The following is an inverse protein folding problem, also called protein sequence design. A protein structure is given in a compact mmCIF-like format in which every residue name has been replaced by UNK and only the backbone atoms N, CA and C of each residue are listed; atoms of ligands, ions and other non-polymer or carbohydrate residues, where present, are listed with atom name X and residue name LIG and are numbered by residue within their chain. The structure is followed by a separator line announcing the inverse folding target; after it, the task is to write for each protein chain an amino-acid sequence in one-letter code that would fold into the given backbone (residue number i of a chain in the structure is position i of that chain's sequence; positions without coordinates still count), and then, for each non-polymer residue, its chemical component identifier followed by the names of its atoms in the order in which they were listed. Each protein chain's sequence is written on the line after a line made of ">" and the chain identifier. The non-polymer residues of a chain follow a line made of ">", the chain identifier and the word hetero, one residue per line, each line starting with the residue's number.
data_IF_045085249075
#
_entry.id   IF_045085249075
#
_cell.length_a   1.000
_cell.length_b   1.000
_cell.length_c   1.000
_cell.angle_alpha   90.00
_cell.angle_beta   90.00
_cell.angle_gamma   90.00
#
_symmetry.space_group_name_H-M   'P 1'
#
loop_
_entity.id
_entity.type
_entity.pdbx_description
1 polymer ?
#
# COMPACT_ATOMS: atom_id res chain seq x y z
N UNK A 1 43.48 -48.37 27.86
CA UNK A 1 42.99 -47.23 28.25
C UNK A 1 42.51 -46.07 27.60
N UNK A 2 43.90 -45.56 26.38
CA UNK A 2 43.77 -44.33 25.88
C UNK A 2 42.88 -44.40 24.27
N UNK A 3 42.33 -45.67 24.09
CA UNK A 3 42.46 -45.73 22.57
C UNK A 3 40.56 -45.98 22.80
N UNK A 4 39.85 -46.37 23.95
CA UNK A 4 38.49 -46.63 24.48
C UNK A 4 38.37 -44.91 24.24
N UNK A 5 38.72 -43.79 25.44
CA UNK A 5 38.76 -42.30 25.43
C UNK A 5 38.51 -41.86 23.76
N UNK A 6 39.54 -42.51 23.23
CA UNK A 6 39.36 -41.82 21.98
C UNK A 6 38.23 -42.41 20.96
N UNK A 7 37.83 -43.18 20.94
CA UNK A 7 36.45 -43.89 20.46
C UNK A 7 35.51 -43.64 21.21
N UNK A 8 35.23 -42.90 22.70
CA UNK A 8 34.16 -42.32 22.77
C UNK A 8 34.31 -40.40 22.74
N UNK A 9 35.19 -40.14 22.29
CA UNK A 9 35.51 -38.81 21.83
C UNK A 9 35.00 -38.63 20.40
N UNK A 10 35.16 -39.77 19.60
CA UNK A 10 34.39 -39.95 17.82
C UNK A 10 33.31 -40.02 18.15
N UNK A 11 32.80 -40.91 19.05
CA UNK A 11 31.38 -41.26 19.24
C UNK A 11 30.31 -39.86 19.64
N UNK A 12 30.56 -39.00 20.43
CA UNK A 12 30.57 -37.79 20.66
C UNK A 12 30.63 -36.74 19.75
N UNK A 13 31.56 -36.52 18.80
CA UNK A 13 32.05 -35.91 17.61
C UNK A 13 30.85 -35.90 16.51
N UNK A 14 30.57 -37.49 16.34
CA UNK A 14 29.71 -37.71 15.35
C UNK A 14 27.68 -37.83 15.93
N UNK A 15 27.65 -37.85 17.16
CA UNK A 15 26.44 -37.32 17.54
C UNK A 15 25.90 -35.72 17.75
N UNK A 16 27.50 -35.05 18.09
CA UNK A 16 27.21 -33.61 17.72
C UNK A 16 27.00 -32.98 16.49
N UNK A 17 27.76 -33.53 15.34
CA UNK A 17 27.36 -32.96 13.72
C UNK A 17 25.81 -33.04 13.33
N UNK A 18 25.61 -34.31 14.12
CA UNK A 18 23.67 -34.93 13.48
C UNK A 18 22.80 -33.77 13.62
N UNK A 19 23.21 -32.88 14.49
CA UNK A 19 22.45 -32.16 15.25
C UNK A 19 21.83 -30.85 15.20
N UNK A 20 22.71 -30.73 13.83
CA UNK A 20 22.66 -29.03 13.15
C UNK A 20 22.07 -29.11 11.93
N UNK A 21 21.03 -30.08 11.34
CA UNK A 21 20.52 -30.71 10.43
C UNK A 21 19.58 -30.85 10.38
N UNK A 22 18.72 -31.32 11.57
CA UNK A 22 17.50 -31.02 12.26
C UNK A 22 16.35 -29.40 12.07
N UNK A 23 17.25 -28.26 12.35
CA UNK A 23 16.60 -26.87 12.72
C UNK A 23 16.18 -25.96 11.41
N UNK A 24 16.51 -27.04 10.35
CA UNK A 24 16.20 -25.83 9.09
C UNK A 24 15.01 -26.74 8.37
N UNK A 25 14.85 -28.10 8.51
CA UNK A 25 13.73 -28.56 7.91
C UNK A 25 12.08 -28.32 8.24
N UNK A 26 11.30 -27.76 7.36
CA UNK A 26 10.28 -27.44 8.03
C UNK A 26 9.85 -26.20 8.46
N UNK A 27 10.54 -25.30 7.74
CA UNK A 27 10.52 -23.54 8.05
C UNK A 27 8.92 -23.00 7.03
N UNK A 28 8.74 -24.12 5.67
CA UNK A 28 7.51 -24.13 4.88
C UNK A 28 6.07 -24.61 5.57
N UNK A 29 6.34 -25.73 6.61
CA UNK A 29 5.19 -26.35 6.65
C UNK A 29 4.49 -25.57 8.26
N UNK A 30 5.69 -25.04 8.73
CA UNK A 30 5.65 -24.02 10.13
C UNK A 30 4.63 -22.71 9.62
N UNK A 31 4.76 -22.26 8.69
CA UNK A 31 4.25 -20.98 7.68
C UNK A 31 2.83 -21.20 7.62
N UNK A 32 2.55 -22.86 7.52
CA UNK A 32 1.24 -23.13 6.89
C UNK A 32 0.23 -22.77 8.01
N UNK A 33 -0.45 -21.64 8.32
CA UNK A 33 -1.37 -21.51 9.16
C UNK A 33 -2.30 -22.31 9.02
N UNK A 34 -3.23 -23.40 9.87
CA UNK A 34 -3.92 -24.10 9.33
C UNK A 34 -5.71 -23.43 9.39
N UNK A 35 -5.28 -21.77 9.40
CA UNK A 35 -6.85 -21.07 9.32
C UNK A 35 -6.61 -20.33 7.94
N UNK A 36 -5.35 -20.70 7.44
CA UNK A 36 -5.31 -19.51 5.94
C UNK A 36 -6.35 -20.25 4.73
N UNK A 37 -7.45 -20.09 4.16
CA UNK A 37 -7.33 -20.78 3.16
C UNK A 37 -6.85 -20.75 2.31
N UNK A 38 -6.38 -21.91 1.38
CA UNK A 38 -5.08 -21.75 0.84
C UNK A 38 -5.45 -21.32 -0.64
N UNK A 39 -6.81 -21.03 -1.12
CA UNK A 39 -6.78 -19.81 -2.03
C UNK A 39 -7.53 -18.41 -1.22
N UNK A 40 -7.02 -17.29 -0.98
CA UNK A 40 -7.65 -15.94 -0.56
C UNK A 40 -7.84 -15.20 -1.86
N UNK A 41 -9.82 -15.48 -2.04
CA UNK A 41 -9.89 -15.06 -3.28
C UNK A 41 -8.72 -13.27 -3.44
N UNK A 42 -8.91 -12.84 -4.31
CA UNK A 42 -8.33 -11.60 -4.54
C UNK A 42 -8.91 -10.17 -3.99
N UNK A 43 -10.03 -10.43 -4.37
CA UNK A 43 -11.10 -9.05 -3.89
C UNK A 43 -11.31 -9.28 -2.13
N UNK A 44 -10.95 -10.03 -1.14
CA UNK A 44 -11.05 -10.32 -0.15
C UNK A 44 -9.44 -9.52 0.85
N UNK A 45 -8.56 -9.53 0.06
CA UNK A 45 -7.35 -8.65 0.30
C UNK A 45 -7.34 -7.26 -0.02
N UNK A 46 -9.02 -6.50 -0.41
CA UNK A 46 -8.73 -5.14 -0.59
C UNK A 46 -9.52 -4.43 1.06
N UNK A 47 -10.19 -4.99 1.60
CA UNK A 47 -10.63 -4.52 2.91
C UNK A 47 -9.76 -4.18 4.21
N UNK A 48 -9.11 -5.35 4.23
CA UNK A 48 -7.77 -5.24 5.35
C UNK A 48 -6.83 -4.32 4.66
N UNK A 49 -6.18 -4.75 3.48
CA UNK A 49 -5.12 -3.98 3.09
C UNK A 49 -5.65 -1.82 2.88
N UNK A 50 -6.69 -2.05 2.23
CA UNK A 50 -7.23 -0.45 2.47
C UNK A 50 -6.98 0.19 3.85
N UNK A 51 -7.50 -0.95 4.75
CA UNK A 51 -7.78 -0.21 5.98
C UNK A 51 -6.76 -0.01 7.23
N UNK A 52 -5.71 -0.96 6.81
CA UNK A 52 -4.84 -0.93 7.47
C UNK A 52 -3.28 0.34 6.62
N UNK A 53 -3.90 0.22 5.13
CA UNK A 53 -2.95 1.53 4.76
C UNK A 53 -3.58 3.03 5.47
N UNK A 54 -4.81 3.03 5.58
CA UNK A 54 -5.46 4.24 6.03
C UNK A 54 -5.36 4.67 7.75
N UNK A 55 -5.20 3.53 8.39
CA UNK A 55 -5.05 3.71 9.50
C UNK A 55 -3.72 4.30 9.84
N UNK A 56 -2.48 3.45 8.96
CA UNK A 56 -1.13 3.91 8.93
C UNK A 56 -1.04 5.71 9.13
N UNK A 57 -1.84 5.70 7.76
CA UNK A 57 -1.59 7.30 7.55
C UNK A 57 -2.24 8.24 8.38
N UNK A 58 -3.26 7.74 8.82
CA UNK A 58 -3.96 8.88 9.47
C UNK A 58 -3.22 8.87 11.30
N UNK A 59 -2.87 8.09 11.66
CA UNK A 59 -1.59 7.80 12.84
C UNK A 59 -0.30 8.79 12.58
N UNK A 60 0.44 8.40 10.84
CA UNK A 60 1.09 9.35 10.75
C UNK A 60 0.74 10.60 10.49
N UNK A 61 -0.61 11.07 10.16
CA UNK A 61 -0.58 12.64 9.93
C UNK A 61 -1.16 13.35 10.87
N UNK A 62 -1.30 12.47 12.20
CA UNK A 62 -1.55 12.95 14.08
C UNK A 62 -0.41 13.22 14.15
N UNK A 63 0.39 12.35 13.84
CA UNK A 63 1.95 12.56 14.77
C UNK A 63 2.77 13.21 14.15
N UNK A 64 2.77 13.54 13.26
CA UNK A 64 3.94 13.99 12.32
C UNK A 64 3.20 14.94 11.48
N UNK A 65 2.41 14.74 10.77
CA UNK A 65 2.64 15.41 9.60
C UNK A 65 1.58 16.85 10.30
N UNK A 66 0.72 16.72 10.87
CA UNK A 66 -0.13 17.71 11.14
C UNK A 66 0.94 18.63 11.97
N UNK A 67 1.62 17.99 12.59
CA UNK A 67 2.53 19.20 14.09
C UNK A 67 3.62 19.39 13.12
N UNK A 68 3.83 19.54 11.25
CA UNK A 68 4.71 19.88 10.89
C UNK A 68 3.99 20.91 10.00
N UNK A 69 2.91 20.77 10.01
CA UNK A 69 1.93 21.59 8.88
C UNK A 69 1.34 22.54 10.23
N UNK A 70 1.82 23.02 11.17
CA UNK A 70 1.08 23.55 12.18
C UNK A 70 -0.34 23.61 12.66
N UNK A 71 -1.28 22.40 12.48
CA UNK A 71 -2.46 21.77 12.66
C UNK A 71 -2.80 22.13 13.95
N UNK A 72 -1.44 21.30 14.87
CA UNK A 72 -1.74 21.07 15.91
C UNK A 72 -0.18 21.01 16.34
N UNK A 73 -0.08 21.89 17.51
CA UNK A 73 1.64 21.38 18.61
C UNK A 73 1.62 20.64 20.07
N UNK A 74 2.41 19.88 20.13
CA UNK A 74 2.17 18.62 21.05
C UNK A 74 2.80 19.94 22.23
N UNK A 75 2.22 19.65 23.25
CA UNK A 75 2.50 20.35 24.54
C UNK A 75 3.29 19.54 25.53
N UNK A 76 3.93 17.96 24.97
CA UNK A 76 4.35 16.70 25.74
C UNK A 76 5.79 16.77 25.27
N UNK A 77 6.90 17.07 26.08
CA UNK A 77 8.25 16.90 25.84
C UNK A 77 8.76 15.44 25.35
N UNK A 78 7.82 14.38 25.18
CA UNK A 78 7.85 13.54 24.96
C UNK A 78 8.02 13.05 23.45
N UNK A 79 7.69 13.72 22.21
CA UNK A 79 7.83 14.21 21.36
C UNK A 79 7.87 15.64 20.57
N UNK A 80 9.51 15.69 20.28
CA UNK A 80 10.25 16.85 20.06
C UNK A 80 10.15 17.07 17.66
N UNK A 81 8.87 16.87 17.57
CA UNK A 81 8.66 16.42 15.95
C UNK A 81 8.41 18.34 15.55
N UNK A 82 7.89 19.31 16.53
CA UNK A 82 8.07 20.39 16.28
C UNK A 82 9.00 21.85 16.24
N UNK A 83 10.15 20.59 17.13
CA UNK A 83 11.94 21.00 17.06
C UNK A 83 12.66 20.06 15.69
N UNK A 84 11.39 19.56 15.09
CA UNK A 84 12.60 19.21 13.83
C UNK A 84 13.23 17.30 13.97
N UNK A 85 12.68 17.22 14.80
CA UNK A 85 13.65 15.11 15.64
C UNK A 85 12.60 14.31 14.78
N UNK A 86 13.03 14.20 13.62
CA UNK A 86 12.43 12.66 13.33
C UNK A 86 13.23 11.83 13.51
N UNK A 87 12.96 10.53 14.15
CA UNK A 87 13.78 9.66 14.73
C UNK A 87 13.75 8.17 13.56
N UNK A 88 14.32 7.55 13.29
CA UNK A 88 14.43 6.88 11.73
C UNK A 88 13.15 5.43 11.68
N UNK A 89 12.59 5.31 13.23
CA UNK A 89 11.64 4.48 13.59
C UNK A 89 10.56 4.82 12.92
N UNK A 90 10.54 6.00 12.99
CA UNK A 90 8.82 6.60 12.14
C UNK A 90 8.80 6.37 10.74
N UNK A 91 10.26 6.36 10.12
CA UNK A 91 10.33 6.08 8.57
C UNK A 91 9.98 5.12 8.21
N UNK A 92 10.51 3.68 9.01
CA UNK A 92 10.74 2.54 9.24
C UNK A 92 8.46 1.95 9.16
N UNK A 93 8.09 2.78 10.28
CA UNK A 93 7.00 2.26 10.37
C UNK A 93 6.08 2.39 9.23
N UNK A 94 6.37 3.35 8.08
CA UNK A 94 5.43 3.89 7.30
C UNK A 94 6.04 2.62 6.11
N UNK A 95 7.38 2.83 5.81
CA UNK A 95 8.30 2.04 4.75
C UNK A 95 7.87 0.53 4.53
N UNK A 96 7.89 -0.29 5.90
CA UNK A 96 7.21 -1.57 6.57
C UNK A 96 6.19 -1.56 5.78
N UNK A 97 4.80 -0.68 5.85
CA UNK A 97 3.54 -0.71 6.00
C UNK A 97 3.11 -1.10 4.94
N UNK A 98 3.70 0.54 4.08
CA UNK A 98 3.56 0.60 2.58
C UNK A 98 3.33 -0.63 1.73
N UNK A 99 4.94 -1.06 2.16
CA UNK A 99 5.60 -2.42 1.24
C UNK A 99 4.08 -3.30 1.36
N UNK A 100 4.02 -4.10 2.41
CA UNK A 100 2.98 -4.67 2.86
C UNK A 100 1.75 -4.70 2.28
N UNK A 101 1.26 -3.04 2.64
CA UNK A 101 0.28 -3.43 1.51
C UNK A 101 -0.28 -3.12 -0.07
N UNK A 102 1.17 -2.99 -0.59
CA UNK A 102 1.75 -3.05 -2.10
C UNK A 102 1.54 -4.20 -2.81
N UNK A 103 1.98 -5.18 -1.43
CA UNK A 103 2.17 -7.47 -1.78
C UNK A 103 0.37 -7.28 -1.45
N UNK A 104 -0.43 -6.79 -0.85
CA UNK A 104 -1.55 -7.39 -1.18
C UNK A 104 -2.29 -6.62 -2.62
N UNK A 105 -2.07 -5.56 -2.94
CA UNK A 105 -2.76 -5.12 -3.72
C UNK A 105 -1.65 -5.52 -5.65
N UNK A 106 -0.94 -5.89 -5.01
CA UNK A 106 -0.61 -6.84 -6.65
C UNK A 106 -0.68 -8.36 -6.52
N UNK A 107 -0.81 -8.65 -5.19
CA UNK A 107 -1.35 -10.47 -5.34
C UNK A 107 -3.10 -9.92 -5.49
N UNK A 108 -3.50 -8.84 -5.34
CA UNK A 108 -5.32 -8.80 -6.01
C UNK A 108 -5.30 -8.43 -7.27
N UNK A 109 -4.10 -7.79 -7.77
CA UNK A 109 -4.27 -7.79 -9.54
C UNK A 109 -3.87 -8.87 -10.13
N UNK A 110 -2.56 -9.41 -9.92
CA UNK A 110 -2.51 -10.71 -10.62
C UNK A 110 -3.83 -12.16 -10.43
N UNK A 111 -4.18 -11.72 -8.89
CA UNK A 111 -5.28 -13.14 -9.05
C UNK A 111 -6.64 -12.48 -9.30
N UNK A 112 -6.60 -10.89 -9.88
CA UNK A 112 -7.92 -10.85 -10.33
C UNK A 112 -7.71 -10.88 -12.24
N UNK A 113 -6.49 -10.53 -12.79
CA UNK A 113 -5.91 -11.22 -14.41
C UNK A 113 -6.38 -12.60 -14.45
N UNK A 114 -5.70 -13.47 -13.92
CA UNK A 114 -6.43 -14.93 -13.68
C UNK A 114 -7.31 -15.40 -13.79
N UNK A 115 -8.85 -14.54 -12.96
CA UNK A 115 -9.95 -14.39 -12.98
C UNK A 115 -10.80 -13.67 -14.03
N UNK A 116 -10.08 -12.68 -14.41
CA UNK A 116 -10.41 -11.77 -15.75
C UNK A 116 -11.60 -10.30 -14.99
N UNK A 117 -11.05 -10.12 -13.85
CA UNK A 117 -11.89 -8.97 -13.19
C UNK A 117 -11.20 -7.82 -13.34
N UNK A 118 -11.75 -7.33 -14.62
CA UNK A 118 -11.47 -5.94 -14.70
C UNK A 118 -11.50 -4.96 -13.48
N UNK A 119 -12.82 -4.90 -12.73
CA UNK A 119 -12.74 -4.44 -11.84
C UNK A 119 -12.01 -4.39 -10.66
N UNK A 120 -11.46 -5.49 -10.14
CA UNK A 120 -10.63 -5.84 -9.12
C UNK A 120 -9.05 -5.27 -9.32
N UNK A 121 -8.86 -6.28 -11.51
CA UNK A 121 -7.36 -5.25 -11.56
C UNK A 121 -7.55 -3.98 -11.87
N UNK A 122 -8.38 -3.06 -11.70
CA UNK A 122 -8.13 -1.45 -11.61
C UNK A 122 -8.31 -0.95 -10.30
N UNK A 123 -8.89 -1.55 -9.51
CA UNK A 123 -9.22 -1.05 -8.36
C UNK A 123 -7.75 -1.79 -7.55
N UNK A 124 -7.15 -2.74 -7.77
CA UNK A 124 -5.50 -3.20 -7.55
C UNK A 124 -4.95 -1.83 -7.83
N UNK A 125 -4.81 -1.47 -8.77
CA UNK A 125 -3.92 -0.77 -9.50
C UNK A 125 -4.19 1.09 -9.01
N UNK A 126 -5.46 1.09 -8.78
CA UNK A 126 -6.24 2.70 -8.20
C UNK A 126 -4.85 2.11 -6.57
N UNK A 127 -4.89 1.31 -5.93
CA UNK A 127 -4.52 1.27 -4.53
C UNK A 127 -3.50 1.41 -4.37
N UNK A 128 -2.38 0.58 -5.48
CA UNK A 128 -1.08 0.48 -5.75
C UNK A 128 -0.74 1.99 -6.46
N UNK A 129 -1.01 2.77 -6.86
CA UNK A 129 -0.57 3.80 -7.86
C UNK A 129 -0.61 5.07 -6.45
N UNK A 130 -1.91 4.90 -5.65
CA UNK A 130 -1.93 5.41 -3.98
C UNK A 130 -0.71 5.54 -3.19
N UNK A 131 -0.63 4.13 -3.02
CA UNK A 131 0.86 3.83 -2.11
C UNK A 131 1.52 4.35 -2.80
N UNK A 132 2.32 3.55 -3.80
CA UNK A 132 3.23 4.27 -4.56
C UNK A 132 3.59 5.86 -4.72
N UNK A 133 2.24 6.50 -4.70
CA UNK A 133 2.47 8.18 -4.29
C UNK A 133 3.17 8.65 -3.40
N UNK A 134 2.46 8.05 -2.01
CA UNK A 134 2.98 7.86 -1.02
C UNK A 134 4.68 7.93 -0.13
N UNK A 135 4.90 6.71 -0.40
CA UNK A 135 5.98 6.36 -0.44
C UNK A 135 6.86 7.30 -0.85
N UNK A 136 6.77 7.55 -2.56
CA UNK A 136 8.04 8.42 -3.50
C UNK A 136 7.94 9.73 -2.76
N UNK A 137 6.59 10.48 -2.28
CA UNK A 137 6.52 11.88 -2.27
C UNK A 137 7.06 11.97 -0.48
N UNK A 138 7.40 10.92 -0.19
CA UNK A 138 8.21 10.57 1.46
C UNK A 138 9.27 10.31 1.00
N UNK A 139 9.95 9.61 0.43
CA UNK A 139 11.18 9.37 0.30
C UNK A 139 11.91 9.61 -0.68
N UNK A 140 11.48 10.00 -1.76
CA UNK A 140 12.23 10.37 -3.33
C UNK A 140 12.07 8.89 -3.91
N UNK A 141 13.37 8.68 -4.43
CA UNK A 141 13.91 7.67 -5.19
C UNK A 141 13.28 6.32 -4.09
N UNK A 142 12.84 5.52 -4.74
CA UNK A 142 12.37 3.70 -3.99
C UNK A 142 12.12 2.98 -4.71
N UNK A 143 12.56 1.71 -4.21
CA UNK A 143 11.68 0.22 -5.21
C UNK A 143 10.93 0.45 -5.77
N UNK A 144 10.72 0.37 -6.77
CA UNK A 144 9.15 0.18 -7.43
C UNK A 144 9.40 -1.07 -8.60
N UNK A 145 9.93 -0.76 -9.88
CA UNK A 145 9.54 -1.85 -10.89
C UNK A 145 10.20 -3.15 -10.30
N UNK A 146 11.32 -3.29 -9.42
CA UNK A 146 11.43 -4.78 -8.83
C UNK A 146 11.16 -5.07 -7.62
N UNK A 147 10.35 -4.23 -6.87
CA UNK A 147 9.59 -4.01 -5.32
C UNK A 147 8.87 -4.92 -6.05
N UNK A 148 8.57 -5.99 -4.34
CA UNK A 148 7.66 -7.13 -4.21
C UNK A 148 7.48 -8.10 -4.86
N UNK A 149 8.80 -8.40 -5.79
CA UNK A 149 9.39 -9.83 -7.05
C UNK A 149 10.18 -10.26 -5.38
N UNK A 150 9.70 -10.29 -4.55
CA UNK A 150 11.07 -11.32 -3.85
C UNK A 150 10.37 -12.79 -4.10
N UNK A 151 9.42 -13.35 -4.28
CA UNK A 151 8.58 -14.80 -4.74
C UNK A 151 9.52 -14.85 -6.11
N UNK A 152 9.83 -13.67 -6.62
CA UNK A 152 10.75 -14.39 -8.42
C UNK A 152 12.42 -14.53 -7.86
N UNK A 153 12.86 -14.20 -6.43
CA UNK A 153 13.92 -14.15 -6.46
C UNK A 153 14.60 -12.76 -6.02
N UNK A 154 14.13 -11.61 -6.57
CA UNK A 154 14.47 -10.21 -6.44
C UNK A 154 14.65 -9.83 -4.71
N UNK A 155 15.38 -10.04 -4.43
CA UNK A 155 15.92 -9.63 -2.79
C UNK A 155 16.35 -8.32 -2.14
N UNK A 156 17.10 -7.66 -3.17
CA UNK A 156 17.65 -6.33 -3.50
C UNK A 156 16.94 -5.74 -3.99
N UNK A 157 16.18 -4.98 -4.30
CA UNK A 157 15.22 -4.23 -5.51
C UNK A 157 15.82 -3.13 -5.59
N UNK A 158 16.77 -2.52 -6.83
CA UNK A 158 17.06 -1.34 -7.03
C UNK A 158 15.98 -0.42 -6.63
N UNK A 159 16.55 1.25 -6.47
CA UNK A 159 15.89 2.21 -6.18
C UNK A 159 15.52 3.20 -7.52
N UNK A 160 14.49 2.89 -7.80
CA UNK A 160 14.09 3.72 -9.01
C UNK A 160 13.71 5.45 -8.89
N UNK A 161 13.73 5.97 -10.02
CA UNK A 161 13.87 7.62 -9.86
C UNK A 161 12.85 8.18 -9.59
N UNK A 162 12.22 8.93 -8.50
CA UNK A 162 10.76 9.46 -8.60
C UNK A 162 10.33 9.35 -9.52
N UNK A 163 11.24 10.40 -10.80
CA UNK A 163 10.31 10.55 -11.91
C UNK A 163 9.67 9.34 -13.02
N UNK A 164 10.88 8.44 -12.96
CA UNK A 164 10.08 7.03 -13.72
C UNK A 164 8.89 6.60 -13.21
N UNK A 165 8.96 6.56 -11.64
CA UNK A 165 7.55 6.06 -10.65
C UNK A 165 6.46 7.20 -11.50
N UNK A 166 6.71 8.66 -10.94
CA UNK A 166 5.54 8.76 -11.95
C UNK A 166 4.83 8.72 -12.98
N UNK A 167 5.89 8.54 -13.88
CA UNK A 167 5.77 8.38 -15.49
C UNK A 167 4.77 7.08 -14.98
N UNK A 168 5.15 6.09 -14.41
CA UNK A 168 4.51 5.22 -14.67
C UNK A 168 3.03 4.96 -13.99
N UNK A 169 2.93 5.73 -12.63
CA UNK A 169 1.79 6.05 -11.68
C UNK A 169 0.57 6.72 -12.87
N UNK A 170 0.71 7.19 -13.95
CA UNK A 170 0.09 7.80 -14.36
C UNK A 170 -0.11 7.14 -15.85
N UNK A 171 0.37 5.90 -16.10
CA UNK A 171 0.12 5.06 -16.90
C UNK A 171 -0.79 3.64 -16.39
N UNK A 172 -0.24 3.76 -15.15
CA UNK A 172 -1.27 2.70 -14.34
C UNK A 172 -2.50 3.14 -14.14
N UNK A 173 -2.53 4.50 -14.12
CA UNK A 173 -4.21 5.29 -13.98
C UNK A 173 -4.61 4.96 -14.91
N UNK A 174 -4.36 5.33 -16.37
CA UNK A 174 -4.59 5.06 -17.39
C UNK A 174 -5.55 3.39 -17.98
N UNK A 175 -4.64 2.51 -17.48
CA UNK A 175 -4.99 1.34 -17.32
C UNK A 175 -6.33 1.04 -16.71
N UNK A 176 -6.05 1.90 -15.56
CA UNK A 176 -7.58 1.38 -14.65
C UNK A 176 -8.84 1.95 -14.81
N UNK A 177 -8.69 2.92 -15.71
CA UNK A 177 -9.59 4.11 -16.24
C UNK A 177 -10.25 3.31 -17.33
N UNK A 178 -9.86 3.05 -18.20
CA UNK A 178 -9.74 2.11 -19.53
C UNK A 178 -10.54 0.63 -19.11
N UNK A 179 -10.12 -0.07 -18.13
CA UNK A 179 -10.32 -0.83 -17.51
C UNK A 179 -11.85 -1.01 -17.17
N UNK A 180 -12.23 0.02 -15.96
CA UNK A 180 -13.17 0.70 -15.12
C UNK A 180 -14.36 1.16 -16.57
N UNK A 181 -13.98 1.78 -17.58
CA UNK A 181 -14.94 2.03 -19.20
C UNK A 181 -15.75 0.96 -19.75
N UNK A 182 -14.67 -0.02 -19.30
CA UNK A 182 -15.46 -1.31 -20.18
C UNK A 182 -16.68 -2.04 -19.69
N UNK A 183 -17.53 -1.23 -19.24
CA UNK A 183 -19.13 -2.05 -18.54
C UNK A 183 -17.94 -3.13 -17.35
N UNK A 184 -17.26 -3.24 -16.46
CA UNK A 184 -17.07 -3.85 -15.76
C UNK A 184 -17.86 -4.01 -14.57
N UNK A 185 -17.45 -4.84 -14.13
CA UNK A 185 -18.99 -5.42 -12.70
C UNK A 185 -18.60 -6.08 -11.36
N UNK A 186 -19.05 -5.95 -10.17
CA UNK A 186 -19.35 -6.87 -9.28
C UNK A 186 -20.11 -7.88 -9.11
N UNK A 187 -19.83 -8.96 -8.83
CA UNK A 187 -21.40 -9.74 -8.24
C UNK A 187 -21.61 -8.51 -6.72
N UNK A 188 -22.86 -9.50 -6.23
CA UNK A 188 -23.25 -9.02 -5.02
C UNK A 188 -22.27 -9.23 -4.24
N UNK A 189 -22.07 -10.58 -3.80
CA UNK A 189 -21.20 -10.90 -2.77
C UNK A 189 -19.74 -10.25 -2.56
N UNK A 190 -19.10 -10.35 -3.97
CA UNK A 190 -18.06 -9.13 -4.14
C UNK A 190 -17.95 -7.57 -3.91
N UNK A 191 -19.33 -6.65 -4.14
CA UNK A 191 -19.66 -5.98 -4.05
C UNK A 191 -19.88 -5.41 -2.25
N UNK A 192 -19.74 -6.35 -1.73
CA UNK A 192 -19.73 -6.16 -0.01
C UNK A 192 -18.60 -6.51 0.66
N UNK A 193 -17.41 -6.62 -0.10
CA UNK A 193 -15.98 -6.90 0.15
C UNK A 193 -15.39 -5.81 -0.54
N UNK A 194 -16.21 -4.79 -1.16
CA UNK A 194 -15.66 -3.21 -1.42
C UNK A 194 -15.97 -2.30 -0.10
N UNK A 195 -14.93 -2.02 0.77
CA UNK A 195 -14.82 -0.87 1.68
C UNK A 195 -15.38 0.59 1.62
N UNK A 196 -15.28 1.15 0.63
CA UNK A 196 -15.50 2.35 0.24
C UNK A 196 -16.63 2.92 -0.58
N UNK A 197 -16.95 2.00 -2.04
CA UNK A 197 -18.36 2.26 -2.71
C UNK A 197 -18.83 0.93 -2.93
N UNK A 198 -18.80 -0.13 -2.53
CA UNK A 198 -19.92 -1.22 -2.20
C UNK A 198 -20.17 -1.56 -3.60
N UNK A 199 -19.33 -1.70 -4.38
CA UNK A 199 -19.39 -2.35 -5.82
C UNK A 199 -19.26 -1.65 -6.60
N UNK A 200 -19.77 -0.34 -6.43
CA UNK A 200 -20.02 1.14 -7.28
C UNK A 200 -18.39 1.32 -8.43
N UNK A 201 -18.16 0.52 -9.36
CA UNK A 201 -17.22 0.69 -10.09
C UNK A 201 -17.33 2.36 -10.83
N UNK A 202 -18.32 2.37 -10.76
CA UNK A 202 -18.32 3.95 -11.72
C UNK A 202 -17.60 5.03 -10.26
N UNK A 203 -17.85 4.92 -9.43
CA UNK A 203 -17.50 5.82 -8.05
C UNK A 203 -16.42 5.28 -8.06
N UNK A 204 -15.38 4.29 -8.31
CA UNK A 204 -13.83 3.56 -8.29
C UNK A 204 -13.23 4.39 -9.89
N UNK A 205 -14.19 4.48 -10.57
CA UNK A 205 -13.25 4.88 -11.79
C UNK A 205 -13.37 6.70 -11.23
N UNK A 206 -14.02 7.35 -10.79
CA UNK A 206 -14.14 8.75 -10.66
C UNK A 206 -12.87 9.32 -9.02
N UNK A 207 -12.54 7.86 -8.25
CA UNK A 207 -11.88 8.30 -7.63
C UNK A 207 -9.90 8.07 -8.27
N UNK A 208 -9.71 6.74 -8.94
CA UNK A 208 -9.14 6.99 -9.81
C UNK A 208 -8.36 8.26 -10.60
N UNK A 209 -9.86 8.70 -11.20
CA UNK A 209 -9.49 9.93 -12.50
C UNK A 209 -9.28 10.96 -11.12
N UNK A 210 -9.81 11.56 -10.43
CA UNK A 210 -9.36 12.20 -8.79
C UNK A 210 -8.31 11.93 -8.57
N UNK A 211 -7.56 11.32 -8.43
CA UNK A 211 -6.07 10.67 -7.74
C UNK A 211 -5.02 10.93 -9.19
N UNK A 212 -5.93 10.57 -10.33
CA UNK A 212 -4.41 11.19 -11.73
C UNK A 212 -4.58 12.56 -11.52
N UNK A 213 -5.66 13.52 -11.16
CA UNK A 213 -5.73 14.74 -11.52
C UNK A 213 -4.83 15.38 -10.05
N UNK A 214 -4.93 15.37 -8.97
CA UNK A 214 -4.22 15.25 -7.80
C UNK A 214 -2.26 15.19 -7.87
N UNK A 215 -2.04 14.03 -8.61
CA UNK A 215 -0.85 13.54 -8.98
C UNK A 215 -0.01 14.59 -9.63
N UNK A 216 -1.16 15.05 -11.19
CA UNK A 216 -1.11 16.07 -12.05
C UNK A 216 -0.21 17.45 -11.63
N UNK A 217 -1.72 17.46 -10.62
CA UNK A 217 -1.01 18.57 -9.61
C UNK A 217 0.22 18.66 -8.74
N UNK A 218 0.21 18.00 -8.45
CA UNK A 218 1.66 17.32 -7.33
C UNK A 218 2.84 17.89 -8.53
N UNK A 219 3.15 17.70 -9.92
CA UNK A 219 4.42 17.78 -10.59
C UNK A 219 3.90 18.80 -11.90
N UNK A 220 3.07 19.89 -11.21
CA UNK A 220 3.05 20.48 -12.55
C UNK A 220 3.97 21.47 -12.76
N UNK A 221 5.08 21.62 -11.68
CA UNK A 221 6.21 22.27 -11.71
C UNK A 221 6.92 21.61 -13.06
N UNK A 222 6.66 20.36 -13.10
CA UNK A 222 7.95 19.25 -14.10
C UNK A 222 7.59 19.75 -15.52
N UNK A 223 7.93 19.91 -16.62
CA UNK A 223 7.97 20.11 -17.63
C UNK A 223 7.74 18.55 -18.54
N UNK A 224 8.62 17.71 -18.55
CA UNK A 224 8.42 16.29 -18.77
C UNK A 224 7.68 14.89 -18.02
N UNK A 225 7.11 15.10 -16.66
CA UNK A 225 6.95 14.18 -15.83
C UNK A 225 5.64 12.80 -16.13
N UNK A 226 5.25 13.43 -17.40
CA UNK A 226 4.30 12.38 -17.83
C UNK A 226 4.79 11.29 -18.76
N UNK A 227 4.48 10.17 -19.25
CA UNK A 227 4.94 9.58 -20.15
C UNK A 227 5.01 10.03 -21.17
N UNK A 228 5.63 9.50 -22.66
CA UNK A 228 5.46 9.90 -24.20
C UNK A 228 5.45 11.42 -23.99
N UNK A 229 6.31 12.12 -23.32
CA UNK A 229 7.18 14.22 -23.68
C UNK A 229 5.21 14.64 -22.84
N UNK A 230 4.11 14.64 -22.96
CA UNK A 230 3.13 14.94 -22.54
C UNK A 230 3.48 16.45 -20.80
N UNK A 231 2.75 17.30 -20.77
CA UNK A 231 3.38 18.18 -19.70
C UNK A 231 1.98 17.86 -18.87
N UNK A 232 2.15 17.78 -17.86
CA UNK A 232 1.65 17.64 -16.52
C UNK A 232 -0.21 18.89 -16.95
N UNK A 233 0.47 19.82 -17.21
CA UNK A 233 -0.55 21.40 -17.83
C UNK A 233 -1.96 20.45 -18.85
N UNK A 234 -0.72 20.15 -19.98
CA UNK A 234 -1.44 19.02 -21.24
C UNK A 234 -2.72 18.46 -20.64
N UNK A 235 -2.39 17.34 -20.21
CA UNK A 235 -2.80 16.36 -19.59
C UNK A 235 -4.24 16.71 -18.36
N UNK A 236 -4.18 17.72 -17.69
CA UNK A 236 -5.13 18.24 -16.57
C UNK A 236 -6.08 18.97 -17.35
N UNK A 237 -5.74 19.97 -18.64
CA UNK A 237 -6.91 20.80 -19.55
C UNK A 237 -7.71 19.36 -20.50
N UNK A 238 -6.76 18.24 -20.82
CA UNK A 238 -7.23 16.86 -21.31
C UNK A 238 -8.85 16.80 -20.68
N UNK A 239 -7.86 16.08 -19.52
CA UNK A 239 -8.87 15.72 -18.28
C UNK A 239 -10.25 16.46 -18.39
N UNK A 240 -9.93 17.74 -17.74
CA UNK A 240 -11.00 18.54 -17.38
C UNK A 240 -11.92 19.43 -17.84
N UNK A 241 -11.28 19.85 -19.63
CA UNK A 241 -11.17 20.41 -20.55
C UNK A 241 -12.35 19.89 -21.80
N UNK A 242 -11.19 18.99 -22.25
CA UNK A 242 -11.69 18.36 -23.31
C UNK A 242 -12.08 17.12 -23.68
N UNK A 243 -11.53 16.20 -22.88
CA UNK A 243 -12.48 15.12 -22.85
C UNK A 243 -12.86 14.08 -21.24
N UNK A 244 -13.76 15.08 -20.68
CA UNK A 244 -14.39 15.16 -19.48
C UNK A 244 -15.05 13.97 -19.10
N UNK A 245 -16.09 13.13 -20.24
CA UNK A 245 -16.56 12.56 -20.67
C UNK A 245 -16.04 10.80 -20.27
N UNK A 246 -14.54 10.72 -21.11
CA UNK A 246 -13.26 10.21 -20.47
C UNK A 246 -12.84 10.23 -19.32
N UNK A 247 -12.95 10.72 -18.39
CA UNK A 247 -12.31 11.36 -16.81
C UNK A 247 -13.07 11.44 -16.36
N UNK A 248 -14.32 10.83 -15.81
CA UNK A 248 -14.99 11.37 -14.75
C UNK A 248 -14.42 11.94 -13.58
N UNK A 249 -14.45 12.73 -13.12
CA UNK A 249 -14.08 13.35 -11.63
C UNK A 249 -14.98 13.01 -9.96
N UNK A 250 -14.87 12.78 -9.12
CA UNK A 250 -15.75 13.16 -8.02
C UNK A 250 -16.62 14.37 -8.19
N UNK A 251 -17.82 14.66 -8.16
CA UNK A 251 -18.15 15.83 -8.42
C UNK A 251 -19.05 16.58 -7.60
N UNK A 252 -19.04 15.90 -5.94
CA UNK A 252 -19.54 16.04 -4.71
C UNK A 252 -19.17 15.08 -3.54
N UNK A 253 -19.75 15.40 -2.40
CA UNK A 253 -19.12 14.48 -1.07
C UNK A 253 -20.03 13.40 -1.01
N UNK A 254 -21.35 12.67 -1.87
CA UNK A 254 -21.74 11.19 -1.51
C UNK A 254 -20.53 10.57 -2.53
N UNK A 255 -19.67 10.94 -3.47
CA UNK A 255 -18.96 10.24 -4.38
C UNK A 255 -17.59 9.84 -3.71
N UNK A 256 -17.35 11.29 -2.76
CA UNK A 256 -16.23 11.20 -1.37
C UNK A 256 -15.41 9.50 -1.17
N UNK A 257 -14.37 8.69 -1.34
CA UNK A 257 -13.84 7.57 -1.22
C UNK A 257 -13.58 7.95 0.61
N UNK A 258 -14.42 7.57 1.03
CA UNK A 258 -13.79 7.66 2.38
C UNK A 258 -14.37 6.39 3.22
N UNK A 259 -13.31 5.41 4.13
CA UNK A 259 -12.94 4.36 4.69
C UNK A 259 -13.97 4.89 5.88
N UNK A 260 -15.00 4.09 6.24
CA UNK A 260 -15.76 4.41 7.36
C UNK A 260 -15.67 3.26 8.37
N UNK A 261 -15.43 3.97 9.70
CA UNK A 261 -15.10 2.73 10.76
C UNK A 261 -16.43 2.79 11.40
N UNK A 262 -16.31 1.06 11.95
CA UNK A 262 -17.83 0.13 12.14
C UNK A 262 -17.32 0.09 13.59
N UNK A 263 -16.00 -0.30 14.35
CA UNK A 263 -15.36 -0.66 15.40
C UNK A 263 -15.47 -2.38 15.19
N UNK A 264 -15.79 -2.72 14.29
CA UNK A 264 -15.68 -4.10 14.13
C UNK A 264 -14.54 -4.70 13.10
N UNK A 265 -13.67 -5.57 13.36
CA UNK A 265 -12.16 -6.12 12.46
C UNK A 265 -12.96 -6.14 11.03
N UNK A 266 -12.09 -5.28 9.50
CA UNK A 266 -11.27 -4.95 10.33
C UNK A 266 -11.32 -3.03 10.24
N UNK A 267 -12.11 -3.11 10.37
CA UNK A 267 -12.72 -1.17 9.68
C UNK A 267 -12.70 -0.43 11.40
N UNK A 268 -11.69 -0.91 12.09
CA UNK A 268 -10.99 0.16 13.64
C UNK A 268 -10.10 0.91 13.43
N UNK A 269 -10.85 2.43 13.60
CA UNK A 269 -9.99 3.34 14.05
C UNK A 269 -8.69 3.19 14.69
N UNK A 270 -7.68 3.62 14.11
CA UNK A 270 -6.01 3.52 14.72
C UNK A 270 -6.58 4.46 16.45
N UNK A 271 -7.57 5.60 16.24
CA UNK A 271 -7.73 5.93 17.64
C UNK A 271 -9.18 5.86 18.63
N UNK A 272 -9.75 4.42 18.22
CA UNK A 272 -10.55 3.89 18.57
C UNK A 272 -10.15 3.70 20.56
N UNK A 273 -8.92 3.69 20.69
CA UNK A 273 -9.22 4.18 22.33
C UNK A 273 -8.39 5.55 22.95
N UNK A 274 -8.55 6.32 21.80
CA UNK A 274 -8.25 8.01 22.56
C UNK A 274 -9.06 8.21 23.09
N UNK A 275 -9.19 9.39 24.21
CA UNK A 275 -10.08 9.76 25.31
C UNK A 275 -10.18 11.50 24.16
N UNK A 276 -11.27 12.34 24.56
CA UNK A 276 -11.01 13.44 24.27
C UNK A 276 -9.42 14.18 24.42
N UNK A 277 -9.15 13.84 25.56
CA UNK A 277 -8.04 14.59 26.44
C UNK A 277 -6.57 14.19 25.85
N UNK A 278 -6.70 13.22 25.14
CA UNK A 278 -5.27 12.84 24.01
C UNK A 278 -5.24 13.47 22.73
N UNK A 279 -6.56 13.94 22.36
CA UNK A 279 -6.43 15.02 21.20
C UNK A 279 -5.99 16.53 21.89
N UNK A 280 -6.41 16.92 22.83
CA UNK A 280 -6.00 18.61 23.39
C UNK A 280 -5.07 18.56 24.02
N UNK A 281 -4.21 17.28 24.25
CA UNK A 281 -2.89 17.90 24.43
C UNK A 281 -1.92 17.93 23.25
N UNK A 282 -2.20 18.61 22.15
CA UNK A 282 -1.61 19.36 21.21
C UNK A 282 -2.88 19.59 20.97
N UNK A 283 -2.14 21.58 21.14
CA UNK A 283 -2.95 22.68 21.29
C UNK A 283 -2.22 23.79 20.66
#
# INVERSE_FOLDING_TARGET
>A
MKKIRLFAWLLLAATGLGATSACTKGFEELNINPNQNPNVIPEALLAPALTDLVKRNMDRAFRITNELMQVHVSRVDNDEFHRYVVRSAEADYMWNGWYTQLTDFQDMYVGATALKSNAFMAIARICEVWTFSLLTDTFGDVPYSEAIQGRNGVLLPKFDRQEDIYRDLFTKLEEANELLKGNATMSADQAQLDPLFKGDVAKWRKFGNSLYLRLLLRVSNRTDAIANGLSPQAKLRDMVNTNPGNYPLIANNAESAILRWTGTAPYQSPFQTYRTADFTSFS
#
